data_IF_849335388227
#
_entry.id   IF_849335388227
#
_cell.length_a   1.000
_cell.length_b   1.000
_cell.length_c   1.000
_cell.angle_alpha   90.00
_cell.angle_beta   90.00
_cell.angle_gamma   90.00
#
_symmetry.space_group_name_H-M   'P 1'
#
loop_
_entity.id
_entity.type
_entity.pdbx_description
1 polymer ?
#
# COMPACT_ATOMS: atom_id res chain seq x y z
N UNK A 1 6.85 -5.94 6.85
CA UNK A 1 6.00 -7.40 7.32
C UNK A 1 4.92 -7.60 7.65
N UNK A 2 3.54 -7.22 7.45
CA UNK A 2 2.69 -7.20 7.46
C UNK A 2 1.39 -6.38 6.85
N UNK A 3 0.39 -6.17 7.63
CA UNK A 3 -0.71 -5.72 7.21
C UNK A 3 -0.53 -4.23 7.50
N UNK A 4 -0.43 -3.21 6.40
CA UNK A 4 0.11 -1.79 6.86
C UNK A 4 -1.51 -0.95 6.27
N UNK A 5 -2.01 -0.13 7.52
CA UNK A 5 -3.49 0.20 7.24
C UNK A 5 -3.57 1.77 7.46
N UNK A 6 -3.73 2.71 6.92
CA UNK A 6 -4.26 4.00 6.67
C UNK A 6 -2.81 4.69 6.30
N UNK A 7 -2.97 5.53 7.17
CA UNK A 7 -1.15 6.30 7.57
C UNK A 7 -0.14 5.53 7.15
N UNK A 8 -0.11 4.19 7.45
CA UNK A 8 0.97 3.76 7.26
C UNK A 8 1.24 2.96 6.29
N UNK A 9 -0.10 3.00 5.60
CA UNK A 9 0.10 2.27 3.86
C UNK A 9 -0.07 3.34 3.03
N UNK A 10 -0.37 4.93 3.68
CA UNK A 10 0.15 5.86 2.58
C UNK A 10 1.47 6.26 2.72
N UNK A 11 1.83 6.40 3.77
CA UNK A 11 3.60 6.67 4.21
C UNK A 11 4.60 6.31 2.87
N UNK A 12 3.71 4.82 2.84
CA UNK A 12 4.80 3.86 1.51
C UNK A 12 4.95 4.64 -0.36
N UNK A 13 3.91 5.20 -0.07
CA UNK A 13 4.41 6.35 -1.66
C UNK A 13 4.65 7.34 -1.52
N UNK A 14 5.59 7.81 -0.23
CA UNK A 14 6.84 8.82 0.34
C UNK A 14 7.80 8.18 -0.12
N UNK A 15 8.20 6.83 0.15
CA UNK A 15 9.49 6.26 0.09
C UNK A 15 9.84 5.55 -1.14
N UNK A 16 11.42 5.77 -1.01
CA UNK A 16 12.16 5.69 -2.34
C UNK A 16 12.06 4.07 -2.67
N UNK A 17 12.24 3.64 -1.38
CA UNK A 17 11.92 1.78 -1.95
C UNK A 17 10.85 0.86 -0.85
N UNK A 18 10.07 0.20 -1.02
CA UNK A 18 9.00 -0.89 0.11
C UNK A 18 9.25 -1.87 -0.57
N UNK A 19 9.88 -2.71 1.09
CA UNK A 19 10.06 -3.88 1.07
C UNK A 19 8.09 -4.67 1.73
N UNK A 20 8.11 -5.37 1.03
CA UNK A 20 6.84 -6.48 1.87
C UNK A 20 6.84 -7.94 1.78
N UNK A 21 6.78 -8.01 3.36
CA UNK A 21 6.50 -9.64 2.97
C UNK A 21 5.22 -10.54 2.10
N UNK A 22 5.43 -11.47 1.96
CA UNK A 22 4.69 -12.04 1.01
C UNK A 22 3.00 -12.20 1.52
N UNK A 23 2.74 -12.40 2.96
CA UNK A 23 1.36 -11.98 3.83
C UNK A 23 1.24 -10.55 4.01
N UNK A 24 1.87 -9.30 3.38
CA UNK A 24 1.45 -8.27 3.94
C UNK A 24 0.08 -7.88 2.79
N UNK A 25 -0.57 -6.68 3.34
CA UNK A 25 -1.96 -6.37 2.35
C UNK A 25 -1.83 -4.82 2.95
N UNK A 26 -2.11 -4.35 2.09
CA UNK A 26 -2.18 -2.55 2.49
C UNK A 26 -3.61 -2.15 2.45
N UNK A 27 -4.43 -1.36 3.15
CA UNK A 27 -5.98 -0.93 3.18
C UNK A 27 -5.60 0.61 3.76
N UNK A 28 -6.60 1.13 3.21
CA UNK A 28 -7.19 2.92 4.00
C UNK A 28 -8.28 3.39 4.15
N UNK A 29 -8.80 2.87 5.24
CA UNK A 29 -10.21 2.84 5.62
C UNK A 29 -10.74 4.35 5.62
N UNK A 30 -10.30 5.27 4.70
CA UNK A 30 -10.62 6.73 5.06
C UNK A 30 -12.26 6.99 4.79
N UNK A 31 -12.95 5.85 3.61
CA UNK A 31 -14.24 6.60 3.90
C UNK A 31 -15.00 5.73 4.85
N UNK A 32 -14.71 4.38 5.05
CA UNK A 32 -15.12 3.90 6.44
C UNK A 32 -15.33 4.50 8.20
N UNK A 33 -14.05 5.53 7.95
CA UNK A 33 -13.39 6.44 9.20
C UNK A 33 -14.44 8.32 8.89
N UNK A 34 -14.97 8.31 7.74
CA UNK A 34 -15.39 9.54 7.77
C UNK A 34 -14.43 10.46 6.94
N UNK A 35 -13.32 10.12 6.96
CA UNK A 35 -11.84 10.64 6.51
C UNK A 35 -11.88 11.19 5.05
N UNK A 36 -11.52 12.28 4.66
CA UNK A 36 -10.30 11.82 3.16
C UNK A 36 -9.23 11.97 2.98
N UNK A 37 -8.54 11.00 1.93
CA UNK A 37 -7.32 10.52 1.65
C UNK A 37 -6.41 11.40 2.21
N UNK A 38 -5.16 10.88 3.51
CA UNK A 38 -4.13 11.57 4.13
C UNK A 38 -2.66 11.31 3.20
N UNK A 39 -1.49 11.95 3.65
CA UNK A 39 -0.32 10.82 3.52
C UNK A 39 -0.14 11.16 2.27
N UNK A 40 -0.56 12.18 1.46
CA UNK A 40 -0.55 12.76 -0.13
C UNK A 40 -1.01 11.73 -0.93
N UNK A 41 -1.70 10.92 -0.08
CA UNK A 41 -1.90 9.98 -1.02
C UNK A 41 -3.12 9.95 -2.25
N UNK A 42 -3.75 10.84 -2.02
CA UNK A 42 -4.54 11.47 -3.32
C UNK A 42 -4.43 11.89 -4.21
N UNK A 43 -2.96 12.28 -4.07
CA UNK A 43 -2.04 12.91 -5.47
C UNK A 43 -0.86 11.81 -5.82
N UNK A 44 -0.51 11.23 -4.73
CA UNK A 44 0.86 9.63 -5.18
C UNK A 44 0.02 8.65 -5.56
N UNK A 45 -0.90 7.97 -4.42
CA UNK A 45 -1.27 7.02 -5.42
C UNK A 45 -1.91 6.86 -6.68
N UNK A 46 -2.43 7.82 -7.22
CA UNK A 46 -2.85 7.57 -8.68
C UNK A 46 -1.29 7.96 -9.90
N UNK A 47 -0.72 8.68 -8.75
CA UNK A 47 0.40 8.08 -10.63
C UNK A 47 1.83 7.27 -10.13
N UNK A 48 1.64 6.34 -9.08
CA UNK A 48 2.19 4.79 -8.29
C UNK A 48 1.25 3.98 -9.45
N UNK A 49 0.21 4.03 -9.18
CA UNK A 49 -0.88 2.66 -9.44
C UNK A 49 -1.79 3.21 -10.40
N UNK A 50 -1.88 4.20 -10.95
CA UNK A 50 -3.25 4.54 -11.80
C UNK A 50 -4.39 4.87 -11.00
N UNK A 51 -5.31 5.76 -11.75
CA UNK A 51 -6.60 6.17 -11.04
C UNK A 51 -7.40 5.32 -10.45
N UNK A 52 -7.60 3.95 -11.43
CA UNK A 52 -8.93 3.13 -10.95
C UNK A 52 -8.19 2.13 -9.88
N UNK A 53 -6.91 1.63 -9.80
CA UNK A 53 -6.43 1.04 -8.53
C UNK A 53 -6.94 1.80 -7.04
N UNK A 54 -6.10 2.76 -7.14
CA UNK A 54 -5.80 3.79 -6.29
C UNK A 54 -7.23 4.09 -5.78
N UNK A 55 -8.41 4.21 -7.12
CA UNK A 55 -9.75 5.05 -6.29
C UNK A 55 -10.52 3.17 -5.66
N UNK A 56 -10.05 2.07 -5.83
CA UNK A 56 -10.54 0.87 -4.76
C UNK A 56 -9.86 1.03 -3.48
N UNK A 57 -8.96 1.30 -3.74
CA UNK A 57 -8.57 1.35 -2.26
C UNK A 57 -8.66 2.80 -1.35
N UNK A 58 -8.99 3.72 -1.71
CA UNK A 58 -8.90 5.42 -1.33
C UNK A 58 -10.24 5.37 -0.85
N UNK A 59 -11.70 5.25 -2.08
CA UNK A 59 -12.82 4.87 -1.75
C UNK A 59 -13.62 3.91 -1.46
N UNK A 60 -13.25 2.67 -2.13
CA UNK A 60 -14.09 1.67 -1.68
C UNK A 60 -13.12 0.73 -0.75
N UNK A 61 -11.92 1.69 -0.07
CA UNK A 61 -11.55 0.51 1.39
C UNK A 61 -10.93 -0.77 0.71
N UNK A 62 -10.46 -1.23 -0.61
CA UNK A 62 -10.49 -2.59 -0.86
C UNK A 62 -8.92 -2.63 -0.53
N UNK A 63 -8.45 -4.11 0.42
CA UNK A 63 -7.24 -4.37 0.56
C UNK A 63 -6.59 -4.48 -0.65
N UNK A 64 -5.55 -4.21 -0.46
CA UNK A 64 -4.16 -4.56 -1.45
C UNK A 64 -3.15 -5.66 -1.53
N UNK A 65 -3.22 -6.74 -1.87
CA UNK A 65 -1.97 -7.70 -1.13
C UNK A 65 -0.74 -7.68 -1.73
N UNK A 66 0.21 -7.91 -1.00
CA UNK A 66 1.42 -7.63 -1.17
C UNK A 66 1.87 -7.83 -2.95
N UNK A 67 1.64 -8.48 -3.55
CA UNK A 67 1.82 -9.06 -4.74
C UNK A 67 1.16 -8.25 -6.17
N UNK A 68 -0.12 -7.25 -5.66
CA UNK A 68 -0.66 -6.36 -6.47
C UNK A 68 -0.30 -4.97 -6.12
N UNK A 69 0.38 -4.90 -5.26
CA UNK A 69 1.14 -3.91 -4.78
C UNK A 69 2.63 -3.54 -5.23
N UNK A 70 3.39 -4.88 -5.38
CA UNK A 70 4.65 -4.89 -6.54
C UNK A 70 3.76 -4.79 -7.55
N UNK A 71 2.60 -5.05 -8.66
CA UNK A 71 2.08 -4.87 -9.72
C UNK A 71 2.17 -3.78 -10.07
N UNK A 72 1.85 -2.81 -9.41
CA UNK A 72 1.67 -1.35 -9.30
C UNK A 72 2.59 -0.19 -8.87
N UNK A 73 3.40 -1.20 -8.87
CA UNK A 73 5.10 -0.36 -8.13
C UNK A 73 5.05 0.67 -6.61
N UNK A 74 3.74 0.11 -5.84
CA UNK A 74 3.65 0.71 -4.45
C UNK A 74 4.84 -0.22 -3.96
N UNK A 75 5.61 -1.39 -4.07
CA UNK A 75 6.20 -1.98 -3.61
C UNK A 75 7.25 -2.55 -4.31
N UNK A 76 8.59 -2.55 -3.96
CA UNK A 76 9.73 -2.77 -4.38
C UNK A 76 9.89 -3.89 -5.08
N UNK A 77 9.93 -4.74 -3.49
CA UNK A 77 10.16 -5.88 -3.47
C UNK A 77 9.33 -6.82 -2.47
N UNK A 78 9.20 -7.96 -2.72
CA UNK A 78 8.52 -9.03 -1.84
C UNK A 78 9.42 -9.91 -1.36
N UNK A 79 9.61 -10.31 0.06
CA UNK A 79 10.15 -11.42 0.92
C UNK A 79 9.39 -12.85 1.26
N UNK A 80 9.62 -13.44 1.14
CA UNK A 80 9.17 -14.43 2.27
C UNK A 80 8.98 -13.98 3.47
N UNK A 81 7.89 -14.81 4.71
CA UNK A 81 7.85 -13.92 5.35
C UNK A 81 8.77 -14.64 6.78
N UNK A 82 9.22 -15.51 6.32
CA UNK A 82 10.60 -16.43 7.52
C UNK A 82 11.34 -15.65 7.31
N UNK A 83 12.10 -15.11 6.63
CA UNK A 83 12.98 -15.04 5.66
C UNK A 83 13.25 -12.91 5.71
N UNK A 84 11.63 -12.08 5.72
CA UNK A 84 11.78 -10.89 5.66
C UNK A 84 13.20 -9.88 6.43
N UNK A 85 13.03 -10.81 7.66
CA UNK A 85 13.97 -9.60 8.60
C UNK A 85 15.46 -10.17 8.04
N UNK A 86 15.96 -11.28 7.18
CA UNK A 86 17.54 -11.51 7.06
C UNK A 86 17.71 -10.97 5.57
N UNK A 87 16.14 -10.64 4.60
CA UNK A 87 16.87 -10.54 3.57
C UNK A 87 16.34 -9.29 2.81
N UNK A 88 15.17 -8.73 3.54
CA UNK A 88 15.32 -6.99 3.37
C UNK A 88 15.95 -5.94 4.02
#
# INVERSE_FOLDING_TARGET
NGPALGISATTLGLCDIVFASEKAYFKTPFTTLGLSPEGCSSYLFPKIMGYAKANRMLYFSEPMSSQEALSVGLVTEIFPDDLFWSKA
#
